data_IF_022359243738
#
_entry.id   IF_022359243738
#
_cell.length_a   1.000
_cell.length_b   1.000
_cell.length_c   1.000
_cell.angle_alpha   90.00
_cell.angle_beta   90.00
_cell.angle_gamma   90.00
#
_symmetry.space_group_name_H-M   'P 1'
#
loop_
_entity.id
_entity.type
_entity.pdbx_description
1 polymer ?
#
# COMPACT_ATOMS: atom_id res chain seq x y z
N UNK A 1 0.48 18.84 -33.30
CA UNK A 1 1.58 19.38 -32.99
C UNK A 1 0.55 19.76 -31.75
N UNK A 2 1.55 19.09 -30.35
CA UNK A 2 1.11 18.21 -29.32
C UNK A 2 1.33 18.56 -27.96
N UNK A 3 2.15 20.06 -27.73
CA UNK A 3 1.72 20.75 -26.51
C UNK A 3 2.21 21.72 -26.58
N UNK A 4 1.37 23.20 -26.01
CA UNK A 4 2.35 24.30 -25.72
C UNK A 4 3.23 24.13 -24.92
N UNK A 5 4.86 25.14 -25.51
CA UNK A 5 5.71 25.07 -24.73
C UNK A 5 6.19 26.21 -23.70
N UNK A 6 6.88 25.66 -23.13
CA UNK A 6 7.02 26.31 -21.42
C UNK A 6 8.01 27.04 -21.77
N UNK A 7 8.55 28.60 -22.08
CA UNK A 7 10.15 28.66 -21.76
C UNK A 7 10.35 29.23 -20.67
N UNK A 8 9.47 29.00 -19.36
CA UNK A 8 10.10 29.16 -18.18
C UNK A 8 10.57 28.37 -17.33
N UNK A 9 10.42 27.01 -17.61
CA UNK A 9 10.89 25.47 -17.41
C UNK A 9 12.00 25.54 -16.40
N UNK A 10 12.45 25.77 -15.56
CA UNK A 10 13.15 25.76 -14.63
C UNK A 10 13.65 24.53 -13.59
N UNK A 11 14.71 23.89 -12.78
CA UNK A 11 14.87 23.33 -12.13
C UNK A 11 14.11 22.76 -11.45
N UNK A 12 13.49 21.59 -10.58
CA UNK A 12 13.09 21.46 -9.39
C UNK A 12 13.96 21.80 -8.08
N UNK A 13 13.71 22.36 -7.12
CA UNK A 13 14.15 22.61 -5.85
C UNK A 13 13.59 21.63 -5.02
N UNK A 14 14.76 21.08 -4.18
CA UNK A 14 14.17 20.15 -3.14
C UNK A 14 15.38 20.62 -1.87
N UNK A 15 14.65 20.81 -0.62
CA UNK A 15 15.29 21.29 0.48
C UNK A 15 15.50 20.32 1.46
N UNK A 16 15.99 19.81 2.25
CA UNK A 16 16.08 18.90 3.11
C UNK A 16 17.00 19.51 4.96
N UNK A 17 16.13 19.37 5.54
CA UNK A 17 16.33 18.84 6.51
C UNK A 17 16.94 17.62 7.65
N UNK A 18 18.05 17.18 7.72
CA UNK A 18 17.78 15.97 8.88
C UNK A 18 18.72 16.19 9.66
N UNK A 19 18.39 15.52 11.04
CA UNK A 19 18.67 15.38 12.36
C UNK A 19 19.04 14.29 12.82
N UNK A 20 20.17 13.85 12.96
CA UNK A 20 20.50 12.47 13.60
C UNK A 20 21.44 12.04 14.57
N UNK A 21 20.97 10.88 15.04
CA UNK A 21 21.60 10.35 16.09
C UNK A 21 22.20 9.42 16.23
N UNK A 22 23.54 8.96 16.07
CA UNK A 22 24.49 7.63 15.91
C UNK A 22 25.00 6.97 17.34
N UNK A 23 24.77 6.15 18.06
CA UNK A 23 25.44 5.64 18.81
C UNK A 23 25.76 4.44 19.04
N UNK A 24 26.80 4.38 19.92
CA UNK A 24 26.97 2.64 20.03
C UNK A 24 27.27 2.40 21.47
N UNK A 25 27.39 1.31 21.86
CA UNK A 25 27.20 0.78 23.53
C UNK A 25 27.69 -0.25 23.57
N UNK A 26 28.66 -1.09 24.77
CA UNK A 26 28.50 -2.41 25.15
C UNK A 26 29.52 -2.39 24.22
N UNK A 27 31.05 -2.06 24.20
CA UNK A 27 32.04 -1.62 23.04
C UNK A 27 31.40 -2.22 21.66
N UNK A 28 30.75 -1.53 20.92
CA UNK A 28 29.84 -1.97 19.91
C UNK A 28 28.89 -3.27 19.85
N UNK A 29 28.60 -3.49 20.99
CA UNK A 29 27.87 -4.92 20.55
C UNK A 29 26.02 -4.57 20.55
N UNK A 30 25.54 -3.01 20.79
CA UNK A 30 24.53 -2.55 20.70
C UNK A 30 25.15 -1.40 19.87
N UNK A 31 24.08 -1.12 18.37
CA UNK A 31 24.28 0.02 17.75
C UNK A 31 23.05 0.78 17.53
N UNK A 32 22.72 1.68 17.79
CA UNK A 32 21.56 2.38 17.57
C UNK A 32 21.42 3.88 17.01
N UNK A 33 21.10 4.01 15.82
CA UNK A 33 20.88 5.42 14.63
C UNK A 33 19.15 5.86 14.88
N UNK A 34 19.04 7.09 14.82
CA UNK A 34 17.71 7.62 15.06
C UNK A 34 18.36 8.74 14.08
N UNK A 35 16.94 8.82 12.95
CA UNK A 35 17.43 10.37 11.81
C UNK A 35 15.81 10.81 12.19
N UNK A 36 15.83 12.15 12.06
CA UNK A 36 14.22 13.04 11.96
C UNK A 36 14.46 13.49 10.01
N UNK A 37 13.94 13.25 9.48
CA UNK A 37 14.34 13.94 8.07
C UNK A 37 12.72 14.73 7.87
N UNK A 38 12.80 15.69 7.12
CA UNK A 38 11.96 16.96 6.38
C UNK A 38 12.76 17.61 5.16
N UNK A 39 11.81 16.79 4.17
CA UNK A 39 12.07 17.44 3.02
C UNK A 39 10.75 18.34 2.31
N UNK A 40 10.96 19.07 1.51
CA UNK A 40 9.86 20.05 1.05
C UNK A 40 10.56 20.23 -0.54
N UNK A 41 9.99 19.44 -1.36
CA UNK A 41 10.24 19.73 -3.00
C UNK A 41 9.16 20.85 -3.01
N UNK A 42 9.91 22.00 -3.71
CA UNK A 42 9.26 23.29 -4.47
C UNK A 42 9.12 22.92 -6.13
N UNK A 43 8.50 23.64 -6.71
CA UNK A 43 8.01 23.97 -8.41
C UNK A 43 8.27 22.64 -8.82
N UNK A 44 7.86 21.59 -8.46
CA UNK A 44 7.57 20.03 -9.06
C UNK A 44 7.68 20.45 -10.37
N UNK A 45 7.73 19.45 -11.50
CA UNK A 45 8.19 19.47 -13.05
C UNK A 45 6.91 18.20 -13.03
N UNK A 46 5.90 18.51 -13.39
CA UNK A 46 4.72 18.05 -13.81
C UNK A 46 4.13 18.74 -15.10
N UNK A 47 3.12 17.65 -15.57
CA UNK A 47 2.20 18.15 -16.74
C UNK A 47 1.69 18.78 -15.80
N UNK A 48 1.08 20.23 -16.48
CA UNK A 48 -0.01 21.43 -15.63
C UNK A 48 -1.28 20.68 -15.69
N UNK A 49 -1.80 20.40 -14.76
CA UNK A 49 -3.26 20.40 -14.51
C UNK A 49 -4.16 21.70 -15.09
N UNK A 50 -4.57 21.60 -16.73
CA UNK A 50 -4.75 22.14 -16.98
C UNK A 50 -6.55 21.81 -17.63
N UNK A 51 -7.38 22.00 -17.67
CA UNK A 51 -9.05 22.02 -18.30
C UNK A 51 -8.91 20.61 -19.14
N UNK A 52 -9.78 20.02 -19.29
CA UNK A 52 -9.67 18.93 -20.78
C UNK A 52 -10.72 20.03 -21.73
N UNK A 53 -11.01 20.91 -21.89
CA UNK A 53 -11.87 21.57 -22.63
C UNK A 53 -10.83 22.89 -23.43
N UNK A 54 -9.81 23.14 -22.70
CA UNK A 54 -8.92 23.52 -23.37
C UNK A 54 -8.43 22.72 -25.08
N UNK A 55 -8.88 21.59 -25.13
CA UNK A 55 -8.39 20.96 -26.52
C UNK A 55 -6.76 20.62 -27.23
N UNK A 56 -5.88 20.91 -26.14
CA UNK A 56 -4.58 20.84 -26.00
C UNK A 56 -3.96 20.21 -25.19
N UNK A 57 -2.74 19.40 -25.36
CA UNK A 57 -2.31 18.74 -24.09
C UNK A 57 -1.11 19.99 -23.65
N UNK A 58 -1.35 19.26 -22.13
CA UNK A 58 -0.40 20.21 -20.81
C UNK A 58 0.56 20.38 -20.66
N UNK A 59 1.83 21.39 -20.86
CA UNK A 59 3.19 21.66 -20.91
C UNK A 59 3.41 21.03 -19.51
N UNK A 60 4.67 20.45 -19.90
CA UNK A 60 5.44 20.27 -18.54
C UNK A 60 6.08 21.93 -17.90
N UNK A 61 5.68 21.85 -16.52
CA UNK A 61 6.14 22.96 -15.99
C UNK A 61 6.21 23.24 -14.50
N UNK A 62 6.87 23.96 -13.57
CA UNK A 62 7.08 23.74 -12.40
C UNK A 62 5.78 24.17 -11.69
N UNK A 63 4.87 23.02 -11.27
CA UNK A 63 3.46 23.51 -10.71
C UNK A 63 4.09 22.21 -9.54
N UNK A 64 3.65 22.85 -8.27
CA UNK A 64 3.20 22.04 -6.98
C UNK A 64 4.54 21.97 -6.54
N UNK A 65 3.98 21.86 -5.09
CA UNK A 65 5.10 21.90 -4.39
C UNK A 65 4.36 20.45 -2.98
N UNK A 66 5.22 19.58 -2.36
CA UNK A 66 5.16 18.24 -1.69
C UNK A 66 6.03 18.71 -0.23
N UNK A 67 5.83 18.07 0.73
CA UNK A 67 6.52 18.04 1.73
C UNK A 67 6.48 16.35 2.51
N UNK A 68 7.20 15.92 2.66
CA UNK A 68 8.26 14.50 3.59
C UNK A 68 8.51 14.97 4.62
N UNK A 69 8.09 14.00 5.52
CA UNK A 69 8.52 14.14 6.74
C UNK A 69 8.83 12.41 7.58
N UNK A 70 9.51 12.47 7.88
CA UNK A 70 9.75 11.18 8.58
C UNK A 70 10.42 10.74 9.39
N UNK A 71 10.85 9.58 10.29
CA UNK A 71 11.23 9.17 11.65
C UNK A 71 12.02 7.75 11.01
N UNK A 72 13.56 8.11 10.87
CA UNK A 72 14.44 6.76 11.15
C UNK A 72 14.88 6.32 11.96
N UNK A 73 14.79 4.51 11.89
CA UNK A 73 15.31 4.20 13.58
C UNK A 73 16.15 2.70 13.16
N UNK A 74 17.42 2.59 13.17
CA UNK A 74 17.88 1.28 13.49
C UNK A 74 18.71 1.10 14.78
N UNK A 75 18.19 -0.51 14.87
CA UNK A 75 19.05 -1.07 16.03
C UNK A 75 19.45 -2.30 15.59
N UNK A 76 20.98 -2.60 16.30
CA UNK A 76 21.82 -3.43 16.04
C UNK A 76 22.33 -4.47 16.88
N UNK A 77 21.97 -5.27 17.22
CA UNK A 77 22.93 -5.85 18.64
C UNK A 77 23.22 -7.26 17.66
N UNK A 78 24.81 -7.68 18.45
CA UNK A 78 25.66 -8.33 18.07
C UNK A 78 26.44 -8.96 19.42
N UNK A 79 26.42 -10.49 19.63
CA UNK A 79 26.88 -11.12 20.52
C UNK A 79 27.79 -12.41 20.23
N UNK A 80 28.94 -12.82 20.81
CA UNK A 80 29.21 -14.05 20.97
C UNK A 80 29.17 -14.51 22.46
N UNK A 81 28.60 -15.80 22.38
CA UNK A 81 28.33 -16.70 23.59
C UNK A 81 28.92 -18.26 23.24
N UNK A 82 30.34 -18.20 23.45
CA UNK A 82 31.23 -19.36 23.40
C UNK A 82 31.93 -19.59 21.95
N UNK A 83 31.29 -20.67 21.18
CA UNK A 83 31.28 -21.00 19.68
C UNK A 83 30.44 -20.14 19.05
N UNK A 84 29.16 -20.12 19.83
CA UNK A 84 27.82 -19.30 18.93
C UNK A 84 27.22 -17.99 18.97
N UNK A 85 27.84 -17.70 18.09
CA UNK A 85 27.51 -16.11 17.51
C UNK A 85 26.47 -15.24 16.72
N UNK A 86 25.36 -14.46 16.80
CA UNK A 86 24.83 -14.22 16.92
C UNK A 86 24.31 -12.33 16.62
N UNK A 87 23.53 -12.21 15.66
CA UNK A 87 23.23 -10.55 15.53
C UNK A 87 21.69 -10.38 15.13
N UNK A 88 21.24 -9.69 15.57
CA UNK A 88 19.94 -8.72 15.24
C UNK A 88 20.17 -7.48 14.99
N UNK A 89 19.70 -7.26 13.51
CA UNK A 89 19.19 -6.01 13.07
C UNK A 89 17.93 -5.62 12.38
N UNK A 90 17.32 -4.23 13.57
CA UNK A 90 16.26 -4.17 13.44
C UNK A 90 16.20 -2.33 12.24
N UNK A 91 15.34 -2.00 11.04
CA UNK A 91 15.22 -1.16 10.60
C UNK A 91 13.53 -0.43 10.85
N UNK A 92 13.13 0.41 10.73
CA UNK A 92 11.84 0.60 10.65
C UNK A 92 11.72 2.29 10.60
N UNK A 93 10.97 2.96 8.93
CA UNK A 93 10.91 4.29 8.52
C UNK A 93 9.69 4.40 8.81
N UNK A 94 9.07 5.91 9.54
CA UNK A 94 8.28 6.14 9.17
C UNK A 94 7.35 7.22 8.27
N UNK A 95 7.23 7.46 7.76
CA UNK A 95 6.67 8.19 6.42
C UNK A 95 5.53 9.00 5.97
N UNK A 96 5.32 10.51 6.41
CA UNK A 96 4.06 11.32 5.89
C UNK A 96 4.28 11.74 5.14
N UNK A 97 3.99 12.11 3.93
CA UNK A 97 3.53 12.66 2.89
C UNK A 97 2.23 13.62 3.09
N UNK A 98 2.57 14.63 2.58
CA UNK A 98 1.66 16.20 1.86
C UNK A 98 1.62 17.03 0.80
N UNK A 99 0.60 17.56 -0.05
CA UNK A 99 0.55 17.97 -0.93
C UNK A 99 0.11 19.30 -0.58
N UNK A 100 1.60 19.93 -0.62
CA UNK A 100 1.05 21.51 -0.20
C UNK A 100 0.83 22.37 -1.22
N UNK A 101 1.01 21.87 -2.10
CA UNK A 101 0.11 22.67 -3.72
C UNK A 101 0.21 21.54 -4.49
N UNK A 102 -1.02 21.81 -5.95
CA UNK A 102 -0.88 21.27 -6.40
C UNK A 102 -0.71 21.77 -7.71
N UNK A 103 -0.30 22.80 -7.82
CA UNK A 103 -0.26 23.77 -9.10
C UNK A 103 -1.21 24.20 -9.94
N UNK A 104 -2.71 23.73 -9.90
CA UNK A 104 -3.83 24.44 -10.75
C UNK A 104 -4.93 25.22 -9.73
N UNK A 105 -5.85 25.89 -9.97
CA UNK A 105 -6.96 26.79 -9.52
C UNK A 105 -7.84 26.04 -8.31
N UNK A 106 -7.80 24.95 -8.45
CA UNK A 106 -9.25 24.20 -7.61
C UNK A 106 -8.38 23.52 -6.15
N UNK A 107 -7.01 23.41 -6.50
CA UNK A 107 -6.07 22.40 -5.46
C UNK A 107 -6.60 21.19 -5.24
N UNK A 108 -6.73 20.62 -6.29
CA UNK A 108 -7.37 19.20 -6.45
C UNK A 108 -7.54 18.80 -7.66
N UNK A 109 -7.49 17.36 -7.83
CA UNK A 109 -7.43 16.78 -9.31
C UNK A 109 -7.53 15.09 -8.93
N UNK A 110 -8.49 14.40 -10.00
CA UNK A 110 -9.09 13.11 -9.57
C UNK A 110 -7.68 12.37 -11.08
N UNK A 111 -7.02 11.19 -10.21
CA UNK A 111 -6.42 10.71 -10.82
C UNK A 111 -6.28 9.01 -11.54
N UNK A 112 -7.50 8.64 -11.14
CA UNK A 112 -7.73 7.56 -11.16
C UNK A 112 -9.64 7.52 -11.58
N UNK A 113 -9.80 7.11 -12.58
CA UNK A 113 -11.76 6.90 -12.48
C UNK A 113 -11.87 5.64 -13.34
N UNK A 114 -12.84 5.02 -13.46
CA UNK A 114 -13.60 3.58 -13.61
C UNK A 114 -14.69 3.96 -14.08
N UNK A 115 -15.45 4.97 -14.56
CA UNK A 115 -17.22 5.21 -14.38
C UNK A 115 -17.34 4.17 -15.50
N UNK A 116 -16.91 3.81 -16.35
CA UNK A 116 -17.10 2.65 -17.41
C UNK A 116 -17.49 1.34 -16.65
N UNK A 117 -16.57 1.19 -15.26
CA UNK A 117 -16.93 -0.18 -14.21
C UNK A 117 -18.12 0.18 -13.36
N UNK A 118 -18.77 1.24 -12.90
CA UNK A 118 -19.41 1.78 -12.73
C UNK A 118 -18.97 2.46 -10.58
N UNK A 119 -17.63 1.92 -10.79
CA UNK A 119 -17.01 2.55 -9.63
C UNK A 119 -16.79 4.14 -9.51
N UNK A 120 -16.56 4.76 -11.09
CA UNK A 120 -16.66 6.18 -10.80
C UNK A 120 -15.00 6.64 -10.39
N UNK A 121 -14.83 8.07 -9.99
CA UNK A 121 -13.42 8.57 -9.07
C UNK A 121 -13.09 7.53 -8.03
N UNK A 122 -12.02 7.00 -7.99
CA UNK A 122 -11.18 6.49 -6.65
C UNK A 122 -9.86 7.06 -6.14
N UNK A 123 -9.66 7.62 -7.00
CA UNK A 123 -8.24 8.09 -6.88
C UNK A 123 -8.14 9.66 -6.88
N UNK A 124 -7.88 10.57 -5.73
CA UNK A 124 -7.89 11.86 -5.85
C UNK A 124 -6.27 12.29 -5.10
N UNK A 125 -5.86 13.61 -5.46
CA UNK A 125 -5.12 14.60 -4.88
C UNK A 125 -5.60 15.84 -4.57
N UNK A 126 -5.36 16.29 -2.91
CA UNK A 126 -5.56 17.60 -2.66
C UNK A 126 -4.79 18.42 -2.11
N UNK A 127 -4.51 19.39 -2.01
CA UNK A 127 -3.74 20.61 -1.09
C UNK A 127 -4.31 20.30 0.00
N UNK A 128 -2.84 20.27 1.22
CA UNK A 128 -3.60 20.21 2.34
C UNK A 128 -3.56 18.17 2.85
N UNK A 129 -3.41 17.34 1.88
CA UNK A 129 -4.16 16.08 2.11
C UNK A 129 -2.63 15.09 1.68
N UNK A 130 -2.41 13.49 2.15
CA UNK A 130 -1.60 13.10 1.45
C UNK A 130 -1.57 12.70 0.13
N UNK A 131 -0.68 12.03 -0.21
CA UNK A 131 -0.54 12.20 -2.12
C UNK A 131 -0.06 10.76 -2.48
N UNK A 132 -0.82 10.19 -3.54
CA UNK A 132 -2.63 10.43 -3.31
C UNK A 132 -3.08 9.63 -2.82
N UNK A 133 -4.63 9.71 -2.40
CA UNK A 133 -5.41 9.12 -1.45
C UNK A 133 -6.46 8.66 -2.54
N UNK A 134 -6.97 7.15 -1.78
CA UNK A 134 -8.46 6.89 -2.21
C UNK A 134 -10.07 7.47 -1.96
N UNK A 135 -10.37 7.93 -3.10
CA UNK A 135 -12.00 8.83 -2.45
C UNK A 135 -12.58 7.71 -3.38
N UNK A 136 -13.77 8.04 -2.36
CA UNK A 136 -15.23 7.53 -2.35
C UNK A 136 -16.44 8.11 -1.21
N UNK A 137 -17.12 6.97 -1.49
CA UNK A 137 -18.02 7.56 0.15
C UNK A 137 -18.03 6.19 1.28
N UNK A 138 -18.24 6.94 1.97
CA UNK A 138 -18.56 6.35 3.27
C UNK A 138 -19.85 5.49 3.59
N UNK A 139 -19.29 4.10 4.01
CA UNK A 139 -20.66 3.15 4.22
C UNK A 139 -20.93 2.74 5.52
N UNK A 140 -22.37 2.38 5.81
CA UNK A 140 -22.60 2.05 6.98
C UNK A 140 -23.54 0.43 7.15
N UNK A 141 -22.14 -0.51 6.77
CA UNK A 141 -22.79 -1.58 5.99
C UNK A 141 -24.14 -2.18 5.25
N UNK A 142 -24.62 -2.98 5.44
CA UNK A 142 -25.71 -3.40 4.50
C UNK A 142 -27.33 -3.51 4.90
N UNK A 143 -28.30 -3.03 4.63
CA UNK A 143 -29.33 -3.30 4.86
C UNK A 143 -29.64 -4.82 4.98
N UNK A 144 -29.86 -5.66 6.23
CA UNK A 144 -30.13 -6.50 6.57
C UNK A 144 -31.62 -7.04 6.29
N UNK A 145 -32.63 -6.09 6.44
CA UNK A 145 -34.09 -6.12 6.09
C UNK A 145 -34.28 -5.14 5.21
N UNK A 146 -36.02 -5.22 5.08
CA UNK A 146 -37.00 -4.12 4.51
C UNK A 146 -37.45 -2.96 5.58
N UNK A 147 -37.18 -3.43 6.66
CA UNK A 147 -37.59 -2.76 8.03
C UNK A 147 -36.05 -1.34 8.00
N UNK A 148 -35.23 -1.86 7.88
CA UNK A 148 -33.99 -0.97 7.83
C UNK A 148 -34.05 -0.10 6.38
N UNK A 149 -34.27 -0.69 5.22
CA UNK A 149 -34.11 0.25 4.23
C UNK A 149 -35.71 0.89 4.48
N UNK A 150 -36.82 0.97 5.00
CA UNK A 150 -37.67 1.85 4.88
C UNK A 150 -37.56 2.67 6.30
N UNK A 151 -36.95 2.67 7.19
CA UNK A 151 -36.36 3.46 7.63
C UNK A 151 -35.22 4.73 7.71
N UNK A 152 -34.43 4.09 6.80
CA UNK A 152 -33.51 4.61 6.18
C UNK A 152 -33.87 6.53 5.04
N UNK A 153 -34.43 7.19 6.24
CA UNK A 153 -35.19 7.91 5.20
C UNK A 153 -34.43 9.41 5.29
N UNK A 154 -34.39 10.72 5.39
CA UNK A 154 -34.01 11.89 5.44
C UNK A 154 -34.66 12.49 6.74
N UNK A 155 -34.50 14.20 6.69
CA UNK A 155 -35.49 14.49 7.87
C UNK A 155 -36.83 14.68 7.15
N UNK A 156 -37.23 15.03 5.82
CA UNK A 156 -37.90 15.04 5.41
C UNK A 156 -39.10 13.91 4.73
N UNK A 157 -38.45 12.88 5.45
CA UNK A 157 -39.12 11.19 5.50
C UNK A 157 -38.95 10.77 3.63
N UNK A 158 -38.41 11.21 3.19
CA UNK A 158 -37.78 10.90 2.10
C UNK A 158 -36.42 9.57 1.90
N UNK A 159 -36.30 8.96 1.27
CA UNK A 159 -35.60 7.00 1.06
C UNK A 159 -34.33 8.15 0.36
N UNK A 160 -33.34 7.83 1.19
CA UNK A 160 -31.92 8.50 1.04
C UNK A 160 -31.30 7.00 -0.18
N UNK A 161 -31.85 6.10 0.02
CA UNK A 161 -32.24 4.94 -1.35
C UNK A 161 -32.81 4.66 -2.12
N UNK A 162 -33.60 5.24 -2.28
CA UNK A 162 -35.04 4.47 -2.96
C UNK A 162 -35.26 3.41 -3.78
N UNK A 163 -34.16 3.14 -4.53
CA UNK A 163 -33.84 1.90 -5.32
C UNK A 163 -32.98 0.52 -4.29
N UNK A 164 -32.69 0.61 -2.96
CA UNK A 164 -32.22 -0.37 -2.02
C UNK A 164 -33.22 -1.29 -1.75
N UNK A 165 -32.83 -2.52 -1.98
CA UNK A 165 -33.23 -3.53 -1.03
C UNK A 165 -32.07 -4.28 0.00
N UNK A 166 -33.01 -5.22 0.62
CA UNK A 166 -32.18 -6.06 1.57
C UNK A 166 -31.08 -6.53 0.96
N UNK A 167 -29.76 -6.82 1.40
CA UNK A 167 -28.32 -6.90 0.84
C UNK A 167 -27.90 -5.86 0.23
N UNK A 168 -28.27 -4.78 0.16
CA UNK A 168 -27.59 -3.35 -0.52
C UNK A 168 -26.70 -2.35 0.41
N UNK A 169 -25.76 -1.07 0.09
CA UNK A 169 -25.11 -1.36 0.64
C UNK A 169 -25.70 -0.09 1.35
N UNK A 170 -25.45 0.37 2.43
CA UNK A 170 -25.90 1.76 3.41
C UNK A 170 -25.05 3.05 3.04
N UNK A 171 -24.75 3.84 2.17
CA UNK A 171 -24.08 4.74 1.67
C UNK A 171 -24.35 5.89 2.46
N UNK A 172 -23.42 6.74 3.74
CA UNK A 172 -23.62 7.91 4.48
C UNK A 172 -23.58 9.50 4.09
N UNK A 173 -24.98 9.63 3.97
CA UNK A 173 -25.03 11.52 3.76
C UNK A 173 -23.78 12.37 4.40
N UNK A 174 -22.71 12.19 3.95
CA UNK A 174 -21.86 13.09 5.16
C UNK A 174 -21.62 14.71 4.98
N UNK A 175 -22.46 15.19 4.19
CA UNK A 175 -22.72 17.06 4.35
C UNK A 175 -23.87 17.11 4.92
N UNK A 176 -24.67 16.20 5.26
CA UNK A 176 -26.18 16.25 6.00
C UNK A 176 -27.74 17.31 4.82
N UNK A 177 -26.72 16.98 3.85
CA UNK A 177 -28.03 17.57 2.95
C UNK A 177 -29.41 16.77 2.92
N UNK A 178 -29.10 15.55 3.03
CA UNK A 178 -30.58 15.01 2.85
C UNK A 178 -30.46 14.35 1.50
N UNK A 179 -29.58 14.00 1.02
CA UNK A 179 -28.96 13.48 -0.46
C UNK A 179 -28.03 12.79 -0.72
N UNK A 180 -27.95 11.51 -1.03
CA UNK A 180 -26.91 10.58 -1.06
C UNK A 180 -26.06 11.07 -2.58
N UNK A 181 -25.02 11.81 -3.03
CA UNK A 181 -24.78 12.68 -4.31
C UNK A 181 -22.79 12.74 -3.92
N UNK A 182 -22.27 13.14 -5.00
CA UNK A 182 -20.71 13.56 -5.19
C UNK A 182 -20.33 13.97 -4.07
N UNK A 183 -21.04 14.64 -3.66
CA UNK A 183 -20.77 15.80 -2.04
C UNK A 183 -20.43 15.10 -1.25
N UNK A 184 -20.72 13.87 -1.28
CA UNK A 184 -20.54 12.80 0.15
C UNK A 184 -19.32 11.63 0.28
N UNK A 185 -18.25 11.99 -1.42
CA UNK A 185 -17.13 11.35 -1.56
C UNK A 185 -15.64 11.95 -0.65
N UNK A 186 -15.36 11.67 0.23
CA UNK A 186 -14.09 11.65 0.83
C UNK A 186 -12.96 11.04 1.08
N UNK A 187 -11.77 11.63 1.74
CA UNK A 187 -10.66 10.27 1.90
C UNK A 187 -11.48 8.95 2.57
N UNK A 188 -11.23 7.93 1.90
CA UNK A 188 -11.79 6.77 2.51
C UNK A 188 -10.41 5.43 2.76
N UNK A 189 -9.30 6.06 2.55
CA UNK A 189 -8.25 5.34 2.92
C UNK A 189 -7.03 5.97 2.00
N UNK A 190 -5.60 5.29 2.21
CA UNK A 190 -4.66 5.53 1.62
C UNK A 190 -3.72 4.39 1.09
N UNK A 191 -2.87 4.15 -0.10
CA UNK A 191 -2.03 2.89 -0.95
C UNK A 191 -0.56 3.45 0.25
N UNK A 192 -0.01 4.38 0.66
CA UNK A 192 1.18 4.87 1.22
C UNK A 192 0.92 4.48 2.78
N UNK A 193 2.31 3.47 2.90
CA UNK A 193 1.99 3.39 4.23
C UNK A 193 2.80 3.93 5.25
N UNK A 194 2.19 3.78 6.44
CA UNK A 194 3.11 4.66 7.93
C UNK A 194 4.23 4.38 7.64
N UNK A 195 4.77 3.02 7.66
CA UNK A 195 5.35 2.53 8.31
C UNK A 195 6.13 1.28 7.45
N UNK A 196 7.43 1.53 7.11
CA UNK A 196 8.48 0.39 6.37
C UNK A 196 9.29 0.16 7.37
N UNK A 197 9.34 -1.51 8.05
CA UNK A 197 10.54 -1.99 8.30
C UNK A 197 10.84 -3.42 8.10
N UNK A 198 12.20 -3.62 8.68
CA UNK A 198 13.01 -4.73 8.20
C UNK A 198 13.28 -5.32 9.28
N UNK A 199 13.63 -6.56 9.38
CA UNK A 199 14.52 -7.46 10.65
C UNK A 199 15.22 -8.64 10.01
N UNK A 200 16.46 -8.56 10.27
CA UNK A 200 17.35 -9.59 10.08
C UNK A 200 18.05 -10.23 11.64
N UNK A 201 17.93 -11.61 11.28
CA UNK A 201 18.49 -12.74 12.05
C UNK A 201 19.47 -13.31 11.69
N UNK A 202 20.91 -13.13 12.19
CA UNK A 202 22.09 -13.95 11.40
C UNK A 202 22.41 -14.51 13.05
N UNK A 203 23.07 -15.82 13.09
CA UNK A 203 23.47 -16.67 13.75
C UNK A 203 24.82 -17.42 12.72
N UNK A 204 25.40 -17.86 13.62
CA UNK A 204 26.52 -19.02 13.15
C UNK A 204 27.36 -19.76 14.42
N UNK A 205 27.35 -20.79 14.03
CA UNK A 205 27.65 -22.05 15.27
C UNK A 205 28.38 -23.20 14.25
N UNK A 206 29.68 -23.79 14.72
CA UNK A 206 30.36 -25.07 14.55
C UNK A 206 30.42 -24.88 12.46
N UNK A 207 30.30 -23.86 11.90
CA UNK A 207 30.36 -23.75 9.89
C UNK A 207 28.68 -24.01 10.32
N UNK A 208 28.05 -24.28 11.15
CA UNK A 208 26.94 -24.16 10.26
C UNK A 208 25.94 -22.32 10.96
N UNK A 209 25.61 -21.79 9.47
CA UNK A 209 25.29 -20.48 9.53
C UNK A 209 23.65 -20.42 9.03
N UNK A 210 23.25 -19.19 9.40
CA UNK A 210 21.61 -19.03 9.39
C UNK A 210 21.43 -17.46 9.19
N UNK A 211 20.66 -17.45 8.04
CA UNK A 211 20.45 -15.79 7.64
C UNK A 211 18.85 -15.76 7.57
N UNK A 212 17.82 -14.81 7.86
CA UNK A 212 16.93 -14.75 8.29
C UNK A 212 16.67 -13.01 7.75
N UNK A 213 15.79 -12.63 6.41
CA UNK A 213 15.50 -11.45 6.43
C UNK A 213 13.95 -11.21 6.36
N UNK A 214 13.19 -10.07 7.78
CA UNK A 214 11.76 -10.44 7.27
C UNK A 214 11.77 -8.73 7.01
N UNK A 215 11.00 -8.29 6.39
CA UNK A 215 10.59 -7.20 5.72
C UNK A 215 8.84 -6.93 5.77
N UNK A 216 8.07 -5.57 5.76
CA UNK A 216 7.01 -5.62 6.13
C UNK A 216 6.70 -3.66 6.17
N UNK A 217 5.33 -3.68 6.11
CA UNK A 217 4.75 -2.66 5.97
C UNK A 217 3.20 -2.66 6.89
N UNK A 218 2.91 -1.24 7.70
CA UNK A 218 1.98 -1.18 8.52
C UNK A 218 1.24 -0.09 8.12
N UNK A 219 -0.22 0.30 8.20
CA UNK A 219 -0.99 1.40 7.79
C UNK A 219 -1.14 1.84 6.62
N UNK A 220 -0.34 0.97 5.39
CA UNK A 220 -1.38 1.08 4.11
C UNK A 220 -2.60 0.51 3.83
N UNK A 221 -3.60 1.13 3.25
CA UNK A 221 -4.63 0.17 2.98
C UNK A 221 -4.41 -0.23 0.88
N UNK A 222 -4.95 -1.12 0.76
CA UNK A 222 -5.18 -1.81 -0.82
C UNK A 222 -6.97 -1.41 -0.87
N UNK A 223 -6.90 -0.92 -2.43
CA UNK A 223 -8.11 -0.26 -2.70
C UNK A 223 -8.48 -1.93 -3.33
N UNK A 224 -9.21 -2.62 -3.71
CA UNK A 224 -9.61 -4.30 -4.13
C UNK A 224 -10.09 -4.04 -5.24
N UNK A 225 -9.70 -3.55 -6.58
CA UNK A 225 -10.28 -3.35 -7.88
C UNK A 225 -10.12 -4.61 -8.63
N UNK A 226 -10.19 -5.98 -8.20
CA UNK A 226 -10.47 -7.22 -8.43
C UNK A 226 -11.54 -7.68 -8.73
N UNK A 227 -12.64 -6.77 -7.78
CA UNK A 227 -14.39 -7.40 -8.30
C UNK A 227 -14.81 -6.08 -9.24
N UNK A 228 -15.14 -6.26 -10.30
CA UNK A 228 -16.61 -5.42 -10.90
C UNK A 228 -17.67 -5.39 -10.76
N UNK A 229 -18.22 -5.01 -10.62
CA UNK A 229 -19.87 -4.76 -10.69
C UNK A 229 -20.59 -4.61 -11.72
N UNK A 230 -19.64 -4.11 -13.38
CA UNK A 230 -20.51 -4.50 -14.54
C UNK A 230 -20.28 -5.18 -15.03
N UNK A 231 -19.68 -6.03 -14.60
CA UNK A 231 -19.63 -7.10 -15.74
C UNK A 231 -20.35 -8.49 -15.26
N UNK A 232 -21.50 -8.87 -15.51
CA UNK A 232 -22.15 -10.49 -14.66
C UNK A 232 -21.67 -11.23 -14.93
N UNK A 233 -20.61 -12.08 -15.84
CA UNK A 233 -20.21 -13.54 -16.33
C UNK A 233 -19.11 -13.32 -16.02
N UNK A 234 -18.30 -12.48 -14.90
CA UNK A 234 -16.72 -12.96 -14.58
C UNK A 234 -16.69 -13.68 -13.76
N UNK A 235 -15.51 -14.32 -13.76
CA UNK A 235 -15.34 -15.01 -12.82
C UNK A 235 -14.36 -14.16 -11.63
N UNK A 236 -14.60 -14.61 -10.38
CA UNK A 236 -14.18 -13.67 -9.24
C UNK A 236 -13.40 -13.99 -7.96
N UNK A 237 -13.53 -13.40 -7.11
CA UNK A 237 -12.51 -13.98 -5.87
C UNK A 237 -13.63 -14.72 -5.25
N UNK A 238 -12.92 -16.06 -4.47
CA UNK A 238 -13.51 -17.06 -4.16
C UNK A 238 -14.48 -16.21 -2.53
N UNK A 239 -13.98 -15.01 -1.82
CA UNK A 239 -14.28 -14.33 -0.74
C UNK A 239 -15.74 -13.74 -1.46
N UNK A 240 -15.87 -13.90 -2.42
CA UNK A 240 -17.74 -13.45 -2.88
C UNK A 240 -18.81 -14.47 -2.70
N UNK A 241 -18.47 -15.65 -2.60
CA UNK A 241 -19.42 -16.68 -1.48
C UNK A 241 -19.84 -16.28 -0.88
N UNK A 242 -19.07 -15.47 0.19
CA UNK A 242 -19.41 -14.97 1.55
C UNK A 242 -20.48 -13.96 1.73
N UNK A 243 -21.23 -13.31 0.25
CA UNK A 243 -22.00 -12.45 -0.09
C UNK A 243 -23.37 -12.48 0.57
N UNK A 244 -23.92 -11.90 1.05
CA UNK A 244 -25.09 -11.64 1.08
C UNK A 244 -26.36 -11.70 0.55
N UNK A 245 -27.15 -13.22 1.41
CA UNK A 245 -28.12 -13.70 0.40
C UNK A 245 -29.40 -14.13 1.72
N UNK A 246 -29.13 -13.15 2.46
CA UNK A 246 -30.42 -13.68 3.23
C UNK A 246 -29.98 -12.70 4.86
N UNK A 247 -30.97 -12.21 5.53
CA UNK A 247 -30.66 -11.71 6.56
C UNK A 247 -29.79 -12.46 7.14
N UNK A 248 -28.47 -11.61 7.77
CA UNK A 248 -27.55 -12.09 8.79
C UNK A 248 -25.90 -13.03 8.14
N UNK A 249 -26.35 -13.00 6.81
CA UNK A 249 -25.34 -13.90 5.64
C UNK A 249 -24.13 -13.36 5.51
N UNK A 250 -24.53 -11.90 5.20
CA UNK A 250 -23.04 -10.82 5.28
C UNK A 250 -23.40 -9.65 5.84
N UNK A 251 -22.79 -8.46 6.69
CA UNK A 251 -22.42 -7.33 6.41
C UNK A 251 -21.57 -6.53 6.18
N UNK A 252 -20.91 -7.58 5.21
CA UNK A 252 -19.62 -6.56 4.43
C UNK A 252 -19.77 -6.91 3.02
N UNK A 253 -20.22 -8.06 2.39
CA UNK A 253 -20.18 -7.63 1.24
C UNK A 253 -21.54 -8.22 0.56
N UNK A 254 -22.02 -7.03 -0.16
CA UNK A 254 -23.50 -6.73 -0.19
C UNK A 254 -23.69 -8.25 -1.50
N UNK A 255 -25.16 -7.92 -1.76
CA UNK A 255 -26.14 -8.76 -2.55
C UNK A 255 -25.43 -8.56 -3.70
N UNK A 256 -25.61 -10.17 -4.79
CA UNK A 256 -24.73 -9.80 -6.32
C UNK A 256 -26.02 -9.97 -6.73
N UNK A 257 -26.43 -8.80 -7.83
CA UNK A 257 -27.26 -8.48 -8.66
C UNK A 257 -26.77 -7.92 -9.77
N UNK A 258 -27.37 -8.29 -11.23
CA UNK A 258 -27.36 -7.98 -12.22
C UNK A 258 -27.23 -6.19 -12.85
N UNK A 259 -28.41 -5.60 -12.00
CA UNK A 259 -28.73 -4.42 -12.59
C UNK A 259 -28.33 -3.41 -11.55
N UNK A 260 -27.67 -3.54 -10.69
CA UNK A 260 -27.04 -2.88 -9.17
C UNK A 260 -27.71 -1.69 -9.25
N UNK A 261 -29.28 -1.47 -9.46
CA UNK A 261 -29.84 -0.21 -9.22
C UNK A 261 -28.98 0.79 -7.45
N UNK A 262 -29.00 0.31 -6.53
CA UNK A 262 -28.37 0.98 -6.00
C UNK A 262 -27.03 1.50 -5.94
N UNK A 263 -26.31 0.94 -6.79
CA UNK A 263 -24.86 1.55 -6.80
C UNK A 263 -23.99 0.58 -6.28
N UNK A 264 -24.53 -0.44 -5.60
CA UNK A 264 -23.29 -1.46 -4.41
C UNK A 264 -21.74 -1.09 -4.92
N UNK A 265 -21.60 -1.38 -5.76
CA UNK A 265 -19.66 -1.39 -6.50
C UNK A 265 -19.53 0.34 -7.01
N UNK A 266 -20.40 1.14 -6.47
CA UNK A 266 -19.49 2.51 -6.25
C UNK A 266 -18.17 2.64 -5.28
N UNK A 267 -17.08 3.77 -6.09
CA UNK A 267 -15.97 3.85 -5.38
C UNK A 267 -16.46 4.56 -3.52
N UNK A 268 -15.83 3.45 -2.75
CA UNK A 268 -16.30 3.38 -1.27
C UNK A 268 -15.63 2.75 -0.48
N UNK A 269 -15.83 2.81 0.86
CA UNK A 269 -14.60 1.96 1.40
C UNK A 269 -14.80 0.40 2.09
N UNK A 270 -15.35 0.02 1.41
CA UNK A 270 -16.07 -1.30 0.48
C UNK A 270 -15.03 -2.12 -0.57
N UNK A 271 -14.31 -1.22 -0.03
CA UNK A 271 -12.90 -1.78 -1.58
C UNK A 271 -11.96 -1.70 -0.32
N UNK A 272 -11.85 -1.06 0.30
CA UNK A 272 -10.65 -0.56 1.37
C UNK A 272 -10.28 -2.09 1.88
N UNK A 273 -9.32 -2.81 1.95
CA UNK A 273 -8.52 -3.72 2.82
C UNK A 273 -7.04 -3.45 3.63
N UNK A 274 -6.78 -3.88 4.17
CA UNK A 274 -5.94 -3.56 4.96
C UNK A 274 -4.50 -3.96 4.65
N UNK A 275 -3.36 -3.15 3.87
CA UNK A 275 -2.36 -3.86 3.31
C UNK A 275 -1.28 -4.10 3.96
N UNK A 276 -1.32 -4.38 5.48
CA UNK A 276 -0.40 -4.10 6.02
C UNK A 276 -0.06 -5.86 6.42
N UNK A 277 1.33 -6.19 6.07
CA UNK A 277 2.27 -7.36 6.23
C UNK A 277 3.97 -7.60 7.08
N UNK A 278 3.87 -8.39 7.54
CA UNK A 278 5.17 -9.03 7.30
C UNK A 278 5.45 -10.21 6.61
N UNK A 279 6.76 -10.19 5.73
CA UNK A 279 7.22 -11.33 4.77
C UNK A 279 8.27 -11.59 5.08
N UNK A 280 8.76 -13.08 5.49
CA UNK A 280 9.94 -13.82 5.29
C UNK A 280 10.22 -13.41 3.71
N UNK A 281 11.16 -12.50 3.49
CA UNK A 281 11.53 -12.24 2.23
C UNK A 281 12.86 -13.04 1.78
N UNK A 282 13.91 -13.35 2.70
CA UNK A 282 15.03 -14.23 2.25
C UNK A 282 15.23 -15.20 3.88
N UNK A 283 15.53 -16.23 2.77
CA UNK A 283 15.78 -17.46 4.42
C UNK A 283 17.26 -18.03 4.22
N UNK A 284 18.11 -18.34 4.19
CA UNK A 284 19.83 -18.92 4.51
C UNK A 284 20.02 -19.77 5.26
N UNK A 285 19.97 -20.96 4.70
CA UNK A 285 20.76 -21.63 6.01
C UNK A 285 22.03 -22.45 5.22
N UNK A 286 23.37 -22.13 5.77
CA UNK A 286 24.82 -22.66 4.90
C UNK A 286 25.18 -23.74 6.14
N UNK A 287 26.19 -24.79 5.68
CA UNK A 287 27.52 -25.74 6.27
C UNK A 287 28.60 -25.11 5.78
N UNK A 288 29.52 -24.77 6.46
CA UNK A 288 31.45 -24.38 5.81
C UNK A 288 31.69 -25.31 6.34
N UNK A 289 32.20 -26.58 5.62
CA UNK A 289 32.94 -27.63 5.83
C UNK A 289 34.43 -27.17 6.69
N UNK A 290 34.89 -28.42 7.58
CA UNK A 290 36.04 -27.97 8.45
C UNK A 290 37.68 -27.35 7.55
N UNK A 291 37.98 -27.36 7.77
CA UNK A 291 39.29 -27.21 6.67
C UNK A 291 40.41 -28.21 6.99
N UNK A 292 39.98 -29.49 7.69
CA UNK A 292 40.72 -30.53 8.22
C UNK A 292 40.38 -31.11 6.62
N UNK A 293 39.01 -31.21 6.84
CA UNK A 293 38.14 -32.29 5.40
C UNK A 293 38.83 -31.55 3.86
N UNK A 294 38.35 -30.37 3.87
CA UNK A 294 38.84 -29.77 2.35
C UNK A 294 39.95 -29.38 2.18
N UNK A 295 41.34 -29.53 3.16
CA UNK A 295 42.80 -29.33 2.92
C UNK A 295 43.20 -30.53 1.90
N UNK A 296 42.01 -31.48 2.36
CA UNK A 296 42.69 -33.20 1.75
C UNK A 296 42.69 -33.05 0.30
N UNK A 297 41.65 -31.96 -0.25
CA UNK A 297 41.52 -32.27 -1.45
C UNK A 297 41.58 -30.48 -2.33
N UNK A 298 42.67 -29.85 -1.61
CA UNK A 298 42.98 -28.60 -2.24
C UNK A 298 42.29 -28.06 -2.60
N UNK A 299 41.07 -27.75 -1.40
CA UNK A 299 40.12 -26.86 -1.27
C UNK A 299 40.03 -26.24 -0.41
N UNK A 300 40.69 -24.19 -0.27
CA UNK A 300 40.11 -23.60 0.81
C UNK A 300 39.31 -23.10 1.62
N UNK A 301 38.23 -23.58 1.13
CA UNK A 301 37.09 -23.30 2.00
C UNK A 301 35.52 -23.56 0.72
N UNK A 302 34.84 -24.48 1.32
CA UNK A 302 33.69 -25.36 0.81
C UNK A 302 32.51 -24.88 1.46
N UNK A 303 31.22 -23.90 1.08
CA UNK A 303 30.16 -23.66 1.80
C UNK A 303 29.30 -24.55 0.88
N UNK A 304 28.11 -25.37 1.42
CA UNK A 304 26.59 -25.70 1.16
C UNK A 304 25.98 -24.88 1.90
N UNK A 305 24.72 -24.66 0.92
CA UNK A 305 23.92 -23.85 1.89
C UNK A 305 22.82 -24.41 0.57
N UNK A 306 21.40 -24.11 1.11
CA UNK A 306 20.06 -23.31 0.76
C UNK A 306 19.17 -22.29 0.80
N UNK A 307 18.90 -21.81 -0.04
CA UNK A 307 17.76 -19.96 -0.20
C UNK A 307 17.04 -20.99 -0.17
N UNK A 308 16.33 -19.66 0.23
CA UNK A 308 14.51 -19.42 -0.25
C UNK A 308 14.45 -18.50 0.17
N UNK A 309 13.63 -17.59 -1.13
CA UNK A 309 13.38 -16.18 -0.97
C UNK A 309 11.61 -16.45 -1.07
N UNK A 310 10.80 -15.54 -0.63
CA UNK A 310 9.57 -14.89 -0.56
C UNK A 310 8.48 -16.69 -0.04
N UNK A 311 9.32 -16.95 1.00
CA UNK A 311 9.14 -17.82 2.18
C UNK A 311 7.68 -17.97 2.64
N UNK A 312 7.11 -16.81 3.43
CA UNK A 312 6.24 -16.86 4.15
C UNK A 312 5.81 -15.40 4.21
N UNK A 313 4.41 -14.75 3.58
CA UNK A 313 3.69 -13.45 4.20
C UNK A 313 2.80 -13.92 5.22
N UNK A 314 2.72 -12.85 6.08
CA UNK A 314 1.83 -12.58 7.19
C UNK A 314 1.07 -11.20 6.91
N UNK A 315 0.10 -11.47 6.46
CA UNK A 315 -1.12 -10.63 6.06
C UNK A 315 -2.64 -10.75 6.63
N UNK A 316 -3.72 -9.64 7.16
CA UNK A 316 -4.83 -9.78 6.56
C UNK A 316 -5.47 -9.42 5.47
N UNK A 317 -4.64 -9.24 4.11
CA UNK A 317 -5.27 -9.20 2.76
C UNK A 317 -5.81 -10.29 2.39
N UNK A 318 -6.90 -10.70 1.84
CA UNK A 318 -7.84 -11.73 0.85
C UNK A 318 -7.07 -11.58 -0.41
N UNK A 319 -6.66 -10.84 -1.00
CA UNK A 319 -5.77 -10.94 -2.29
C UNK A 319 -4.68 -11.86 -2.47
N UNK A 320 -4.09 -11.76 -3.61
CA UNK A 320 -2.65 -13.03 -3.79
C UNK A 320 -1.63 -12.08 -2.87
N UNK A 321 -1.72 -11.13 -3.02
CA UNK A 321 -0.14 -10.19 -2.65
C UNK A 321 -0.44 -9.18 -1.76
N UNK A 322 0.01 -8.69 -0.46
CA UNK A 322 -0.43 -7.94 -0.03
C UNK A 322 0.66 -6.42 -0.30
N UNK A 323 2.07 -6.20 -1.39
CA UNK A 323 2.79 -5.92 -1.66
C UNK A 323 2.42 -5.14 -3.12
N UNK A 324 1.40 -4.34 -3.22
CA UNK A 324 0.70 -3.69 -4.09
C UNK A 324 1.21 -2.54 -4.46
N UNK A 325 2.18 -2.48 -5.16
CA UNK A 325 3.04 -1.67 -5.97
C UNK A 325 3.20 -1.33 -7.61
N UNK A 326 1.52 -1.84 -8.25
CA UNK A 326 1.33 -1.21 -9.26
C UNK A 326 1.28 0.04 -10.34
N UNK A 327 2.39 -0.20 -11.33
CA UNK A 327 2.53 1.46 -12.16
C UNK A 327 3.08 2.50 -11.59
N UNK A 328 3.02 3.71 -11.00
CA UNK A 328 3.12 4.99 -10.47
C UNK A 328 2.66 5.06 -9.16
N UNK A 329 2.96 6.54 -8.94
CA UNK A 329 3.01 7.21 -7.39
C UNK A 329 1.87 7.15 -7.62
N UNK A 330 0.74 7.21 -8.40
CA UNK A 330 -0.88 7.85 -8.49
C UNK A 330 -1.61 6.49 -8.03
N UNK A 331 -1.15 5.22 -7.88
CA UNK A 331 -1.69 3.83 -7.86
C UNK A 331 -1.25 2.83 -7.43
N UNK A 332 -0.46 3.62 -6.22
CA UNK A 332 -0.10 2.94 -4.95
C UNK A 332 -1.05 2.05 -4.21
N UNK A 333 -1.02 0.92 -3.82
CA UNK A 333 -1.82 0.33 -3.21
C UNK A 333 -3.55 0.12 -3.62
N UNK A 334 -3.31 0.27 -5.17
CA UNK A 334 -4.80 -0.88 -6.23
C UNK A 334 -3.94 -1.44 -6.36
N UNK A 335 -5.08 -2.68 -6.58
CA UNK A 335 -5.10 -4.24 -6.72
C UNK A 335 -5.71 -4.35 -8.00
N UNK A 336 -5.51 -4.58 -9.34
CA UNK A 336 -6.07 -5.17 -10.41
C UNK A 336 -5.92 -6.38 -10.81
N UNK A 337 -5.75 -7.34 -9.08
CA UNK A 337 -5.58 -8.76 -9.46
C UNK A 337 -3.93 -9.23 -9.84
N UNK A 338 -2.92 -8.40 -9.34
CA UNK A 338 -1.61 -8.89 -9.33
C UNK A 338 -1.34 -10.22 -8.66
N UNK A 339 -0.49 -10.91 -9.84
CA UNK A 339 0.27 -12.13 -9.43
C UNK A 339 1.34 -12.27 -8.19
N UNK A 340 0.99 -12.40 -7.02
CA UNK A 340 2.15 -12.80 -6.24
C UNK A 340 3.50 -12.88 -6.53
N UNK A 341 4.30 -12.40 -6.09
CA UNK A 341 5.62 -13.05 -5.72
C UNK A 341 5.72 -14.83 -5.98
N UNK A 342 6.78 -15.13 -6.70
CA UNK A 342 7.45 -16.64 -6.96
C UNK A 342 8.11 -16.63 -5.39
N UNK A 343 7.69 -17.96 -5.09
CA UNK A 343 8.34 -18.66 -4.26
C UNK A 343 9.58 -19.40 -4.87
N UNK A 344 10.75 -19.08 -4.45
CA UNK A 344 12.55 -19.57 -5.39
C UNK A 344 12.54 -20.12 -3.34
N UNK A 345 12.73 -21.76 -4.03
CA UNK A 345 14.22 -22.50 -2.95
C UNK A 345 15.32 -22.86 -4.34
N UNK A 346 16.39 -22.63 -3.68
CA UNK A 346 17.56 -22.98 -4.12
C UNK A 346 18.68 -23.72 -3.28
N UNK A 347 19.67 -24.75 -4.04
CA UNK A 347 20.14 -25.28 -3.19
C UNK A 347 22.02 -24.84 -4.21
N UNK A 348 22.92 -24.21 -3.52
CA UNK A 348 24.40 -23.56 -3.77
C UNK A 348 25.39 -24.21 -3.39
N UNK A 349 26.49 -23.57 -3.76
CA UNK A 349 27.63 -23.76 -3.05
C UNK A 349 28.77 -23.25 -3.45
N UNK A 350 29.45 -22.27 -2.36
CA UNK A 350 30.60 -21.29 -2.72
C UNK A 350 31.95 -22.07 -2.08
N UNK A 351 32.78 -22.30 -3.08
CA UNK A 351 33.66 -23.23 -3.28
C UNK A 351 35.10 -22.23 -3.96
N UNK A 352 36.42 -22.39 -2.61
CA UNK A 352 37.09 -21.51 -3.10
C UNK A 352 38.54 -22.17 -3.39
N UNK A 353 39.40 -21.91 -4.24
CA UNK A 353 40.74 -23.09 -4.25
C UNK A 353 41.87 -22.37 -3.43
#
# INVERSE_FOLDING_TARGET
PGYIPNPNVKWEESSQTNLGIDTRFLQSRMTFSFDYFKKKTIDMLMKQPIPSYVGIGAPIANVGDMENWGLEFELGWKQSVGEFNYAVSANASYLKNKLINLGNETGEQIYENAGASGVGSYVKGMNGDVFPYFYGYKTDGLFQNQTEVDAYVNADGEKYQSAALPGDVRFVDLNGDGVISDADKTKIGKGMPDWTYGLTLSADWKGVDLNLFFQGTIGNDVFDFSQRGDIPAMNRPAWILDRWHGEGTSSHIPRMTSANPNGNWRSSDLYIKDGSYMRLKSAQLGYTLPVDLTGKIAVQRLRIYVSADNLLTFTSYDGFDPEIASGGYTTIGIDRGIYPQSRTISVGANITF
#
